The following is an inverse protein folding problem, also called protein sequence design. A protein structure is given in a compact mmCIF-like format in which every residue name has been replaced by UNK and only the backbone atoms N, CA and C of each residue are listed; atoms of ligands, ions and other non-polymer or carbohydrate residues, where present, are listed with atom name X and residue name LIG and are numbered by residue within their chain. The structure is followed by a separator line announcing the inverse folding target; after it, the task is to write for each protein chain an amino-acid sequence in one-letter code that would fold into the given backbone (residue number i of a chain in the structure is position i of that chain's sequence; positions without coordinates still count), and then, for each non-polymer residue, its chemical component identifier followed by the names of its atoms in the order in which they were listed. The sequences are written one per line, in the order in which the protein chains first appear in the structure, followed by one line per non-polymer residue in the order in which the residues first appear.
data_IF_032729185152
#
_entry.id   IF_032729185152
#
_cell.length_a   1.000
_cell.length_b   1.000
_cell.length_c   1.000
_cell.angle_alpha   90.00
_cell.angle_beta   90.00
_cell.angle_gamma   90.00
#
_symmetry.space_group_name_H-M   'P 1'
#
loop_
_entity.id
_entity.type
_entity.pdbx_description
1 polymer ?
#
# COMPACT_ATOMS: atom_id res chain seq x y z
N UNK A 1 -2.01 -9.34 -16.50
CA UNK A 1 -3.09 -10.42 -16.58
C UNK A 1 -2.51 -11.31 -15.20
N UNK A 2 -0.90 -11.43 -14.90
CA UNK A 2 -0.92 -12.38 -13.61
C UNK A 2 -0.96 -11.56 -11.96
N UNK A 3 -0.89 -10.41 -12.16
CA UNK A 3 -0.82 -9.25 -11.21
C UNK A 3 -2.01 -9.38 -10.31
N UNK A 4 -3.27 -9.06 -10.82
CA UNK A 4 -4.22 -8.82 -10.73
C UNK A 4 -5.34 -10.44 -10.26
N UNK A 5 -4.53 -11.01 -10.69
CA UNK A 5 -5.19 -12.34 -10.17
C UNK A 5 -4.62 -13.03 -8.58
N UNK A 6 -3.52 -13.03 -8.30
CA UNK A 6 -2.67 -12.82 -7.38
C UNK A 6 -3.21 -12.16 -6.24
N UNK A 7 -4.33 -10.65 -6.93
CA UNK A 7 -4.60 -9.61 -5.79
C UNK A 7 -6.31 -10.07 -5.41
N UNK A 8 -6.55 -10.14 -6.39
CA UNK A 8 -7.87 -10.89 -5.55
C UNK A 8 -7.84 -11.97 -4.67
N UNK A 9 -6.47 -12.71 -4.25
CA UNK A 9 -6.64 -13.83 -3.55
C UNK A 9 -6.20 -13.26 -2.59
N UNK A 10 -5.23 -12.31 -2.56
CA UNK A 10 -4.85 -11.29 -1.07
C UNK A 10 -5.78 -10.35 -0.36
N UNK A 11 -6.94 -10.02 -1.38
CA UNK A 11 -8.32 -9.61 -0.56
C UNK A 11 -9.26 -10.57 -0.33
N UNK A 12 -9.49 -11.78 -0.54
CA UNK A 12 -10.72 -12.87 -0.53
C UNK A 12 -9.58 -13.11 0.77
N UNK A 13 -8.46 -13.73 0.95
CA UNK A 13 -7.59 -14.38 1.80
C UNK A 13 -7.14 -13.95 2.99
N UNK A 14 -7.40 -12.32 2.73
CA UNK A 14 -6.64 -11.40 4.08
C UNK A 14 -7.64 -10.50 5.01
N UNK A 15 -9.22 -10.55 4.28
CA UNK A 15 -10.46 -10.26 4.57
C UNK A 15 -9.97 -8.31 4.92
N UNK A 16 -9.04 -7.59 4.32
CA UNK A 16 -8.66 -6.66 4.15
C UNK A 16 -9.92 -5.23 3.85
N UNK A 17 -10.13 -4.52 4.40
CA UNK A 17 -10.84 -3.42 3.94
C UNK A 17 -9.91 -2.40 3.20
N UNK A 18 -10.03 -1.96 2.16
CA UNK A 18 -8.49 -1.10 1.48
C UNK A 18 -9.58 0.35 1.56
N UNK A 19 -10.69 0.49 1.69
CA UNK A 19 -10.82 1.58 1.84
C UNK A 19 -10.50 2.14 3.45
N UNK A 20 -10.84 1.54 4.24
CA UNK A 20 -10.70 1.39 5.48
C UNK A 20 -8.71 1.50 5.84
N UNK A 21 -7.83 1.11 4.84
CA UNK A 21 -6.23 1.27 4.96
C UNK A 21 -5.89 3.00 4.52
N UNK A 22 -6.84 3.48 4.00
CA UNK A 22 -6.72 4.97 3.37
C UNK A 22 -6.96 5.92 4.51
N UNK A 23 -8.08 5.68 5.41
CA UNK A 23 -8.34 6.51 6.46
C UNK A 23 -8.01 6.54 7.77
N UNK A 24 -6.72 5.07 8.00
CA UNK A 24 -6.31 4.74 8.91
C UNK A 24 -4.74 6.05 9.17
N UNK A 25 -4.57 6.39 10.40
CA UNK A 25 -3.61 6.76 11.00
C UNK A 25 -2.24 5.85 10.90
N UNK A 26 -0.80 6.63 10.44
CA UNK A 26 0.31 5.21 10.77
C UNK A 26 0.46 4.80 11.32
N UNK A 27 0.01 4.91 13.08
CA UNK A 27 0.11 4.09 13.94
C UNK A 27 -1.50 3.14 14.16
N UNK A 28 -2.40 3.47 14.14
CA UNK A 28 -3.83 2.46 13.45
C UNK A 28 -3.51 1.85 12.43
N UNK A 29 -2.87 2.16 11.10
CA UNK A 29 -2.48 1.10 10.25
C UNK A 29 -1.54 0.17 10.98
N UNK A 30 -0.27 0.24 11.56
CA UNK A 30 0.43 -1.12 12.43
C UNK A 30 -0.39 -1.43 12.92
N UNK A 31 -0.92 -0.97 14.00
CA UNK A 31 -1.83 -1.81 14.70
C UNK A 31 -2.86 -2.88 13.92
N UNK A 32 -3.54 -2.26 13.07
CA UNK A 32 -4.43 -3.02 12.18
C UNK A 32 -3.91 -4.18 11.29
N UNK A 33 -2.45 -3.98 10.64
CA UNK A 33 -1.76 -4.98 10.12
C UNK A 33 -1.32 -6.21 11.29
N UNK A 34 -0.78 -5.38 12.68
CA UNK A 34 -0.10 -6.31 13.67
C UNK A 34 -1.42 -7.69 13.71
N UNK A 35 -2.54 -6.64 14.31
CA UNK A 35 -4.21 -7.45 14.92
C UNK A 35 -4.45 -8.74 13.72
N UNK A 36 -4.45 -8.36 12.24
CA UNK A 36 -4.24 -9.20 11.69
C UNK A 36 -2.95 -10.36 10.67
N UNK A 37 -1.92 -10.47 11.54
CA UNK A 37 -1.02 -11.40 11.69
C UNK A 37 -0.38 -10.94 10.28
N UNK A 38 -0.42 -9.61 9.83
CA UNK A 38 0.22 -9.53 8.52
C UNK A 38 1.85 -9.67 8.10
N UNK A 39 2.43 -10.33 7.72
CA UNK A 39 3.96 -10.24 7.43
C UNK A 39 4.27 -9.00 6.46
N UNK A 40 5.63 -8.46 6.37
CA UNK A 40 6.25 -7.74 5.33
C UNK A 40 5.92 -7.86 4.28
N UNK A 41 6.13 -9.57 3.42
CA UNK A 41 5.62 -9.64 2.27
C UNK A 41 4.27 -9.36 2.13
N UNK A 42 2.94 -9.65 3.08
CA UNK A 42 1.79 -8.73 2.62
C UNK A 42 1.42 -7.80 2.32
N UNK A 43 2.52 -6.99 3.57
CA UNK A 43 2.19 -4.93 3.48
C UNK A 43 2.96 -4.81 1.82
N UNK A 44 4.36 -5.06 1.58
CA UNK A 44 4.64 -5.07 0.25
C UNK A 44 3.51 -5.56 -0.79
N UNK A 45 3.12 -6.63 -0.42
CA UNK A 45 1.26 -6.86 -1.63
C UNK A 45 0.62 -5.79 -1.70
N UNK A 46 0.21 -5.37 -0.41
CA UNK A 46 -0.69 -4.31 -0.14
C UNK A 46 -0.23 -3.04 -0.89
N UNK A 47 1.02 -2.96 -0.59
CA UNK A 47 1.51 -1.58 -1.32
C UNK A 47 1.13 -1.47 -3.09
N UNK A 48 1.70 -2.81 -3.35
CA UNK A 48 1.55 -2.67 -5.06
C UNK A 48 0.24 -2.91 -5.18
N UNK A 49 -0.86 -3.05 -4.58
CA UNK A 49 -2.05 -2.87 -4.97
C UNK A 49 -2.86 -1.59 -4.62
N UNK A 50 -2.87 -0.62 -3.64
CA UNK A 50 -2.61 0.36 -3.55
C UNK A 50 -2.53 0.90 -4.67
N UNK A 51 -1.17 0.87 -4.78
CA UNK A 51 -0.45 1.59 -6.34
C UNK A 51 -1.45 1.64 -7.28
N UNK A 52 -1.71 0.21 -7.97
CA UNK A 52 -2.87 0.23 -8.86
C UNK A 52 -4.16 0.52 -8.93
N UNK A 53 -4.62 0.57 -7.63
CA UNK A 53 -5.80 1.39 -7.54
C UNK A 53 -5.43 2.87 -7.76
N UNK A 54 -4.64 3.74 -7.10
CA UNK A 54 -4.32 4.93 -6.90
C UNK A 54 -4.07 5.30 -8.86
N UNK A 55 -3.34 4.29 -9.29
CA UNK A 55 -3.15 4.74 -10.71
C UNK A 55 -4.73 4.31 -11.54
N UNK A 56 -5.32 4.12 -11.13
CA UNK A 56 -6.62 3.82 -12.17
C UNK A 56 -7.80 4.84 -11.58
N UNK A 57 -7.89 5.11 -10.27
CA UNK A 57 -8.23 6.41 -9.57
C UNK A 57 -7.91 7.50 -9.63
N UNK A 58 -6.65 8.10 -11.39
CA UNK A 58 -6.31 9.31 -11.09
C UNK A 58 -7.46 10.24 -11.52
N UNK A 59 -8.69 10.18 -10.98
CA UNK A 59 -9.33 11.50 -11.00
C UNK A 59 -8.65 12.82 -9.80
N UNK A 60 -7.90 13.49 -11.18
CA UNK A 60 -7.62 15.16 -10.55
C UNK A 60 -8.28 15.66 -9.42
N UNK A 61 -9.75 15.79 -9.46
CA UNK A 61 -10.53 16.36 -8.68
C UNK A 61 -10.81 15.85 -7.38
N UNK A 62 -10.64 14.78 -7.18
CA UNK A 62 -10.83 13.75 -5.50
C UNK A 62 -9.42 13.53 -4.46
N UNK A 63 -8.23 14.30 -5.24
CA UNK A 63 -7.32 13.40 -4.15
C UNK A 63 -7.45 12.03 -3.84
N UNK A 64 -8.26 11.21 -4.12
CA UNK A 64 -8.20 9.77 -3.90
C UNK A 64 -6.81 9.11 -4.56
N UNK A 65 -6.16 8.98 -5.40
CA UNK A 65 -5.14 8.98 -5.61
C UNK A 65 -4.14 9.28 -5.04
N UNK A 66 -3.77 9.96 -4.42
CA UNK A 66 -2.53 10.54 -3.38
C UNK A 66 -2.95 9.58 -2.17
N UNK A 67 -4.33 9.85 -1.65
CA UNK A 67 -4.35 8.89 -0.75
C UNK A 67 -4.30 7.25 -0.77
N UNK A 68 -4.15 6.66 -1.97
CA UNK A 68 -3.69 5.17 -2.33
C UNK A 68 -2.05 5.16 -2.11
N UNK A 69 -1.92 6.00 -2.67
CA UNK A 69 -0.08 6.08 -2.69
C UNK A 69 0.34 6.49 -1.67
N UNK A 70 -0.06 7.17 -0.40
CA UNK A 70 0.72 7.55 0.66
C UNK A 70 0.67 6.31 1.58
N UNK A 71 -0.75 5.56 1.84
CA UNK A 71 -0.63 4.70 2.32
C UNK A 71 0.35 3.43 1.68
N UNK A 72 0.35 3.27 0.52
CA UNK A 72 1.22 2.35 -0.24
C UNK A 72 2.48 2.77 0.67
N UNK A 73 3.14 3.97 0.52
CA UNK A 73 4.47 4.00 0.99
C UNK A 73 4.54 4.00 2.66
N UNK A 74 3.62 3.84 3.45
CA UNK A 74 3.36 3.81 4.70
C UNK A 74 3.72 2.39 4.76
N UNK A 75 2.92 1.46 4.06
CA UNK A 75 2.70 -0.14 4.42
C UNK A 75 4.49 -0.37 4.11
N UNK A 76 4.73 0.36 3.51
CA UNK A 76 6.14 -0.59 2.92
C UNK A 76 7.30 0.62 4.19
N UNK A 77 7.50 1.06 4.83
CA UNK A 77 7.77 1.85 5.79
C UNK A 77 7.50 1.10 7.04
N UNK A 78 6.13 0.83 7.47
CA UNK A 78 5.77 -0.64 8.06
C UNK A 78 6.77 -1.94 8.08
N UNK A 79 6.48 -2.44 6.70
CA UNK A 79 7.23 -3.42 6.25
C UNK A 79 8.93 -3.70 6.70
N UNK A 80 9.53 -2.24 6.62
CA UNK A 80 11.08 -1.87 7.04
C UNK A 80 11.08 -1.87 8.71
N UNK A 81 10.12 -1.38 8.71
CA UNK A 81 10.17 -1.23 10.68
C UNK A 81 9.87 -3.13 11.11
N UNK A 82 8.59 -3.97 10.83
CA UNK A 82 8.92 -4.85 11.05
C UNK A 82 9.84 -5.97 11.02
N UNK A 83 10.28 -5.79 9.60
CA UNK A 83 11.44 -6.92 9.30
C UNK A 83 12.78 -6.37 9.31
N UNK A 84 12.96 -5.27 10.25
CA UNK A 84 14.22 -4.53 10.55
C UNK A 84 15.65 -4.78 9.97
N UNK A 85 14.86 -4.60 8.46
CA UNK A 85 15.57 -4.74 7.32
C UNK A 85 15.31 -4.03 6.64
N UNK A 86 16.22 -2.78 5.79
CA UNK A 86 16.52 -1.86 4.88
C UNK A 86 16.26 -3.03 3.24
N UNK A 87 15.16 -2.73 2.90
CA UNK A 87 14.98 -3.77 1.63
C UNK A 87 15.24 -3.03 0.23
N UNK A 88 16.39 -2.86 -0.69
CA UNK A 88 16.47 -2.04 -2.01
C UNK A 88 15.22 -2.18 -2.86
N UNK A 89 14.31 -3.20 -3.20
CA UNK A 89 13.07 -3.26 -3.50
C UNK A 89 11.76 -2.29 -2.78
N UNK A 90 11.90 -2.13 -1.87
CA UNK A 90 10.99 -1.35 -1.08
C UNK A 90 11.49 0.48 -1.68
N UNK A 91 12.48 0.39 -1.21
CA UNK A 91 13.41 2.04 -1.46
C UNK A 91 12.89 1.90 -3.20
N UNK A 92 13.08 1.12 -4.10
CA UNK A 92 12.56 1.27 -5.45
C UNK A 92 10.86 1.99 -5.40
N UNK A 93 10.79 1.02 -4.69
CA UNK A 93 8.81 0.77 -5.06
C UNK A 93 8.59 2.30 -4.09
N UNK A 94 8.88 2.78 -3.15
CA UNK A 94 8.07 4.29 -2.79
C UNK A 94 9.31 5.55 -3.44
N UNK A 95 10.30 5.04 -4.32
CA UNK A 95 10.55 6.41 -5.55
C UNK A 95 9.55 6.23 -6.25
N UNK A 96 9.15 5.30 -6.60
CA UNK A 96 8.10 5.08 -7.78
C UNK A 96 6.61 5.53 -7.36
N UNK A 97 6.22 5.49 -6.88
CA UNK A 97 4.67 6.07 -6.01
C UNK A 97 4.99 7.10 -5.76
N UNK A 98 5.95 7.90 -5.83
CA UNK A 98 6.58 9.28 -4.89
C UNK A 98 6.46 9.82 -6.07
N UNK A 99 6.75 9.46 -7.17
CA UNK A 99 6.88 10.12 -8.58
C UNK A 99 5.56 9.86 -8.94
N UNK A 100 4.27 9.07 -8.37
CA UNK A 100 2.93 9.15 -9.27
C UNK A 100 2.40 10.25 -8.04
N UNK A 101 2.85 10.30 -7.36
CA UNK A 101 2.05 11.49 -6.44
C UNK A 101 2.12 12.79 -6.54
N UNK A 102 3.63 13.54 -7.46
CA UNK A 102 3.98 14.50 -7.84
C UNK A 102 3.41 14.85 -8.88
N UNK A 103 2.74 13.50 -10.05
CA UNK A 103 1.65 13.59 -11.26
C UNK A 103 0.12 13.89 -10.37
N UNK A 104 -0.13 13.70 -9.44
CA UNK A 104 -1.26 13.77 -8.88
C UNK A 104 -1.22 15.65 -8.35
N UNK A 105 -0.39 16.51 -8.29
CA UNK A 105 -0.30 17.35 -8.00
C UNK A 105 -0.92 18.55 -9.27
#
# INVERSE_FOLDING_TARGET
MGIELANKRLQSELDIDIEKLTTLTKNELQNYLYTRHLTPKHMESLADYLKVIGQSARDPNTGRARLFFVTAIELLDISDEVSKIMSFDRVRKKAEIENLIQQCE
#
